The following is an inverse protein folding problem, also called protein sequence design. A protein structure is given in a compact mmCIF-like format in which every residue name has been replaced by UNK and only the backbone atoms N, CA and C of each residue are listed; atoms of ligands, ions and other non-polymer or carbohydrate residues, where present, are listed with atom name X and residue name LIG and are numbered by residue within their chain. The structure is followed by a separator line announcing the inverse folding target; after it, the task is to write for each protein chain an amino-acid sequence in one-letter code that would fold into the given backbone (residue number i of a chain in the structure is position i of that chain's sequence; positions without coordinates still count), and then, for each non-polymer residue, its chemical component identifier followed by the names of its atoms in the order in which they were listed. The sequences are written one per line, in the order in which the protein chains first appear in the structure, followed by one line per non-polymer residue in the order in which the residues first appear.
data_IF_759615769413
#
_entry.id   IF_759615769413
#
_cell.length_a   1.000
_cell.length_b   1.000
_cell.length_c   1.000
_cell.angle_alpha   90.00
_cell.angle_beta   90.00
_cell.angle_gamma   90.00
#
_symmetry.space_group_name_H-M   'P 1'
#
loop_
_entity.id
_entity.type
_entity.pdbx_description
1 polymer ?
#
# COMPACT_ATOMS: atom_id res chain seq x y z
N UNK A 1 -0.25 -18.72 -6.99
CA UNK A 1 -0.59 -17.58 -8.01
C UNK A 1 -1.01 -16.57 -7.68
N UNK A 2 -0.38 -15.74 -7.71
CA UNK A 2 -1.08 -13.81 -6.81
C UNK A 2 -2.27 -13.43 -7.65
N UNK A 3 -3.18 -12.76 -6.95
CA UNK A 3 -4.35 -11.89 -7.90
C UNK A 3 -3.68 -10.66 -8.30
N UNK A 4 -4.18 -10.67 -9.60
CA UNK A 4 -3.56 -8.90 -10.46
C UNK A 4 -5.11 -8.17 -9.76
N UNK A 5 -4.54 -6.88 -9.91
CA UNK A 5 -5.45 -5.67 -9.79
C UNK A 5 -6.53 -5.72 -8.65
N UNK A 6 -6.39 -6.59 -7.49
CA UNK A 6 -7.65 -6.46 -7.01
C UNK A 6 -8.76 -5.38 -6.15
N UNK A 7 -8.16 -4.45 -6.39
CA UNK A 7 -8.63 -3.01 -6.42
C UNK A 7 -9.72 -2.82 -7.32
N UNK A 8 -9.69 -3.34 -8.12
CA UNK A 8 -11.10 -3.64 -9.05
C UNK A 8 -12.31 -4.24 -8.56
N UNK A 9 -12.18 -5.19 -7.62
CA UNK A 9 -13.39 -5.38 -7.30
C UNK A 9 -13.96 -4.46 -6.22
N UNK A 10 -13.00 -3.48 -5.49
CA UNK A 10 -13.84 -2.21 -5.07
C UNK A 10 -14.46 -1.34 -6.41
N UNK A 11 -13.54 -1.28 -7.20
CA UNK A 11 -14.44 -0.43 -8.48
C UNK A 11 -15.76 -1.18 -8.31
N UNK A 12 -16.07 -1.80 -9.03
CA UNK A 12 -16.90 -2.97 -8.93
C UNK A 12 -18.46 -2.77 -8.14
N UNK A 13 -17.93 -1.71 -7.28
CA UNK A 13 -19.18 -1.36 -6.28
C UNK A 13 -18.62 0.03 -5.55
N UNK A 14 -18.47 0.63 -5.98
CA UNK A 14 -18.08 2.15 -5.15
C UNK A 14 -19.50 2.43 -4.45
N UNK A 15 -18.70 3.99 -3.15
CA UNK A 15 -19.35 3.92 -2.17
C UNK A 15 -20.91 4.98 -2.88
N UNK A 16 -22.01 4.82 -3.07
CA UNK A 16 -22.97 5.51 -3.44
C UNK A 16 -22.81 7.15 -3.88
N UNK A 17 -23.16 7.60 -4.92
CA UNK A 17 -23.26 9.00 -5.07
C UNK A 17 -21.92 9.56 -4.98
N UNK A 18 -20.77 8.54 -5.20
CA UNK A 18 -19.28 8.48 -5.76
C UNK A 18 -18.90 8.94 -7.51
N UNK A 19 -20.14 8.62 -8.18
CA UNK A 19 -19.40 8.14 -9.47
C UNK A 19 -19.04 9.41 -10.21
N UNK A 20 -17.87 9.27 -10.67
CA UNK A 20 -16.96 10.30 -11.51
C UNK A 20 -16.25 10.49 -10.70
N UNK A 21 -16.25 10.72 -9.35
CA UNK A 21 -15.49 11.41 -8.19
C UNK A 21 -14.19 10.17 -7.78
N UNK A 22 -13.73 9.45 -8.57
CA UNK A 22 -13.42 8.44 -8.18
C UNK A 22 -11.67 8.54 -8.51
N UNK A 23 -10.88 8.38 -7.84
CA UNK A 23 -9.23 8.81 -8.61
C UNK A 23 -8.46 7.32 -7.84
N UNK A 24 -7.81 6.22 -8.44
CA UNK A 24 -7.49 5.08 -8.30
C UNK A 24 -5.82 5.19 -8.70
N UNK A 25 -5.51 3.73 -8.52
CA UNK A 25 -4.38 3.40 -8.80
C UNK A 25 -4.21 3.44 -10.54
N UNK A 26 -3.12 3.44 -11.27
CA UNK A 26 -3.67 3.01 -12.73
C UNK A 26 -1.97 1.89 -12.82
N UNK A 27 -2.34 1.11 -14.01
CA UNK A 27 -0.64 -0.03 -14.24
C UNK A 27 -1.82 -1.21 -13.36
N UNK A 28 -0.20 -1.82 -13.57
CA UNK A 28 -0.67 -3.45 -13.05
C UNK A 28 0.19 -3.83 -11.64
N UNK A 29 -0.34 -4.19 -10.68
CA UNK A 29 0.16 -5.15 -9.62
C UNK A 29 -0.30 -6.51 -9.53
N UNK A 30 1.10 -7.27 -8.63
CA UNK A 30 0.37 -8.12 -7.92
C UNK A 30 -0.08 -8.40 -6.15
N UNK A 31 -1.00 -8.86 -6.01
CA UNK A 31 -1.66 -8.72 -4.81
C UNK A 31 -0.71 -9.60 -4.01
N UNK A 32 -0.02 -9.35 -2.93
CA UNK A 32 0.83 -10.18 -1.98
C UNK A 32 0.30 -9.55 -0.46
N UNK A 33 0.02 -10.58 0.24
CA UNK A 33 -0.46 -10.99 1.64
C UNK A 33 -0.35 -12.34 2.22
N UNK A 34 -0.69 -12.73 3.33
CA UNK A 34 -0.02 -13.84 4.18
C UNK A 34 -0.11 -14.95 3.37
N UNK A 35 0.48 -15.95 3.41
CA UNK A 35 0.68 -16.91 3.16
C UNK A 35 1.00 -17.20 1.35
N UNK A 36 1.23 -15.94 1.01
CA UNK A 36 0.98 -16.12 -0.62
C UNK A 36 2.46 -16.51 -0.96
N UNK A 37 3.57 -16.90 -0.31
CA UNK A 37 4.95 -17.35 -0.92
C UNK A 37 5.11 -18.71 0.33
N UNK A 38 4.16 -19.42 1.17
CA UNK A 38 4.48 -20.49 1.98
C UNK A 38 5.05 -19.91 3.02
N UNK A 39 5.46 -18.57 3.51
CA UNK A 39 6.19 -18.21 4.70
C UNK A 39 4.99 -17.57 5.49
N UNK A 40 4.90 -18.42 6.74
CA UNK A 40 3.74 -17.26 7.58
C UNK A 40 4.26 -16.12 7.86
N UNK A 41 3.81 -15.32 7.65
CA UNK A 41 4.36 -14.11 8.21
C UNK A 41 3.08 -13.26 9.18
N UNK A 42 1.92 -14.02 9.72
CA UNK A 42 0.62 -13.78 10.14
C UNK A 42 1.06 -13.22 11.60
N UNK A 43 0.28 -11.77 11.36
CA UNK A 43 0.39 -11.02 12.68
C UNK A 43 2.11 -10.08 12.57
N UNK A 44 2.39 -9.88 11.92
CA UNK A 44 3.88 -9.18 11.96
C UNK A 44 4.40 -9.15 10.32
N UNK A 45 4.00 -9.71 9.44
CA UNK A 45 4.46 -9.19 7.85
C UNK A 45 3.55 -8.42 7.03
N UNK A 46 2.76 -7.91 7.06
CA UNK A 46 1.39 -6.76 6.64
C UNK A 46 2.18 -5.27 5.86
N UNK A 47 3.31 -4.93 6.62
CA UNK A 47 4.28 -3.60 6.29
C UNK A 47 4.68 -4.39 4.72
N UNK A 48 5.70 -5.83 4.72
CA UNK A 48 6.28 -6.72 4.11
C UNK A 48 5.47 -6.31 2.61
N UNK A 49 4.64 -7.40 3.35
CA UNK A 49 3.26 -7.78 2.14
C UNK A 49 2.14 -6.53 1.09
N UNK A 50 2.29 -5.10 2.07
CA UNK A 50 2.02 -3.95 1.55
C UNK A 50 3.34 -3.51 0.26
N UNK A 51 4.17 -3.59 1.03
CA UNK A 51 5.68 -3.26 0.65
C UNK A 51 5.92 -4.01 -0.91
N UNK A 52 5.60 -5.60 -0.90
CA UNK A 52 5.59 -6.14 -2.30
C UNK A 52 4.67 -5.61 -3.05
N UNK A 53 3.39 -5.54 -2.81
CA UNK A 53 2.15 -5.30 -3.45
C UNK A 53 2.70 -3.95 -4.24
N UNK A 54 3.42 -2.87 -3.77
CA UNK A 54 3.55 -1.60 -4.20
C UNK A 54 5.05 -2.15 -5.01
N UNK A 55 6.10 -3.05 -4.46
CA UNK A 55 6.76 -3.27 -5.37
C UNK A 55 6.84 -3.80 -6.99
N UNK A 56 5.91 -4.72 -6.80
CA UNK A 56 5.12 -5.24 -8.21
C UNK A 56 4.35 -4.47 -9.12
N UNK A 57 3.84 -3.31 -8.51
CA UNK A 57 3.79 -2.00 -9.01
C UNK A 57 4.58 -1.08 -9.89
N UNK A 58 5.75 -1.26 -9.11
CA UNK A 58 6.73 -0.53 -9.74
C UNK A 58 7.43 -1.30 -11.03
N UNK A 59 7.38 -2.69 -10.53
CA UNK A 59 8.33 -3.07 -11.71
C UNK A 59 7.44 -3.40 -12.87
N UNK A 60 6.01 -3.80 -12.49
CA UNK A 60 4.71 -3.02 -13.84
C UNK A 60 4.93 -2.06 -14.17
N UNK A 61 4.92 -0.77 -13.82
CA UNK A 61 5.05 0.45 -14.36
C UNK A 61 6.14 1.06 -14.82
N UNK A 62 7.23 0.46 -14.93
CA UNK A 62 8.27 0.76 -15.84
C UNK A 62 8.81 -0.05 -16.53
N UNK A 63 8.28 -1.53 -16.62
CA UNK A 63 8.76 -2.81 -17.14
C UNK A 63 9.78 -2.48 -17.83
N UNK A 64 11.23 -2.21 -16.58
CA UNK A 64 12.23 -2.09 -17.33
C UNK A 64 12.94 -3.52 -16.52
N UNK A 65 13.58 -5.19 -17.11
CA UNK A 65 14.16 -6.05 -16.60
C UNK A 65 15.34 -5.78 -16.39
N UNK A 66 16.10 -4.74 -16.07
CA UNK A 66 17.11 -4.17 -15.08
C UNK A 66 16.58 -3.98 -14.03
N UNK A 67 15.91 -3.62 -13.63
CA UNK A 67 14.88 -3.46 -11.92
C UNK A 67 15.03 -5.12 -11.43
N UNK A 68 15.16 -5.15 -10.20
CA UNK A 68 15.19 -6.19 -8.94
C UNK A 68 13.23 -6.69 -8.88
N UNK A 69 13.60 -8.30 -9.24
CA UNK A 69 12.11 -8.63 -8.86
C UNK A 69 11.83 -8.02 -7.66
N UNK A 70 10.43 -8.76 -6.97
CA UNK A 70 9.73 -8.57 -6.04
C UNK A 70 10.94 -9.14 -4.81
N UNK A 71 11.18 -8.91 -3.83
CA UNK A 71 12.17 -9.94 -2.68
C UNK A 71 11.17 -10.13 -2.01
N UNK A 72 11.92 -11.20 -1.16
CA UNK A 72 11.47 -12.25 -0.02
C UNK A 72 11.14 -11.15 1.21
N UNK A 73 10.23 -11.45 2.49
CA UNK A 73 10.64 -10.69 3.73
C UNK A 73 11.98 -10.82 3.87
N UNK A 74 12.74 -12.46 3.90
CA UNK A 74 14.03 -12.21 4.77
C UNK A 74 15.16 -11.40 4.08
N UNK A 75 14.85 -11.28 2.57
CA UNK A 75 15.74 -10.27 2.05
C UNK A 75 15.71 -8.48 2.13
N UNK A 76 14.16 -8.51 2.30
CA UNK A 76 13.93 -7.20 3.27
C UNK A 76 14.33 -6.93 3.98
N UNK A 77 14.70 -7.82 5.30
CA UNK A 77 14.77 -7.67 6.68
C UNK A 77 16.36 -7.70 5.91
N UNK A 78 17.15 -8.57 5.72
CA UNK A 78 18.65 -8.35 5.63
C UNK A 78 19.32 -7.12 4.78
N UNK A 79 18.59 -6.62 4.07
CA UNK A 79 18.44 -5.20 3.37
C UNK A 79 18.34 -3.93 4.67
N UNK A 80 17.27 -4.26 5.53
CA UNK A 80 17.05 -3.15 6.88
C UNK A 80 18.29 -3.25 7.83
N UNK A 81 18.73 -4.34 8.22
CA UNK A 81 19.62 -4.43 8.69
C UNK A 81 21.52 -4.41 8.21
N UNK A 82 21.49 -4.44 6.90
CA UNK A 82 22.39 -3.66 6.33
C UNK A 82 22.74 -2.49 6.60
N UNK A 83 21.55 -1.30 6.51
CA UNK A 83 21.01 -0.48 6.34
C UNK A 83 20.97 0.08 8.18
N UNK A 84 21.73 -0.61 9.32
CA UNK A 84 21.74 -0.03 10.58
C UNK A 84 20.08 0.05 11.02
N UNK A 85 19.07 -0.90 10.80
CA UNK A 85 18.13 -0.93 11.27
C UNK A 85 17.80 -2.66 12.45
N UNK A 86 17.36 -2.56 13.69
CA UNK A 86 17.48 -3.33 14.06
C UNK A 86 16.52 -4.47 13.94
N UNK A 87 16.53 -4.88 12.53
CA UNK A 87 15.71 -5.69 12.53
C UNK A 87 16.64 -6.95 11.49
N UNK A 88 16.67 -8.29 11.73
CA UNK A 88 17.65 -9.25 11.07
C UNK A 88 16.35 -10.79 10.72
N UNK A 89 16.72 -11.26 9.65
CA UNK A 89 16.28 -12.15 9.00
C UNK A 89 15.41 -13.24 9.93
N UNK A 90 16.44 -13.08 11.19
CA UNK A 90 15.34 -14.13 12.28
C UNK A 90 14.01 -13.59 13.44
N UNK A 91 13.66 -12.53 12.95
CA UNK A 91 12.91 -11.80 13.73
C UNK A 91 11.46 -11.57 13.03
N UNK A 92 10.74 -11.56 14.10
CA UNK A 92 9.31 -11.69 13.81
C UNK A 92 8.96 -9.98 13.65
N UNK A 93 9.99 -9.15 13.23
CA UNK A 93 9.85 -7.73 13.31
C UNK A 93 9.22 -6.98 12.51
N UNK A 94 7.89 -6.50 12.87
CA UNK A 94 7.66 -5.62 11.56
C UNK A 94 7.96 -4.16 10.84
N UNK A 95 7.37 -3.66 9.95
CA UNK A 95 7.98 -2.80 9.39
C UNK A 95 7.04 -1.60 8.91
N UNK A 96 7.22 -0.39 8.99
CA UNK A 96 6.52 0.82 8.69
C UNK A 96 6.87 1.34 7.91
N UNK A 97 6.00 2.69 7.34
CA UNK A 97 6.68 3.33 6.17
C UNK A 97 7.98 3.73 5.76
N UNK A 98 8.57 4.06 6.98
CA UNK A 98 9.96 4.62 7.08
C UNK A 98 11.08 3.80 6.23
N UNK A 99 10.76 2.27 7.14
CA UNK A 99 11.72 0.77 6.29
C UNK A 99 10.98 0.83 4.88
N UNK A 100 9.87 1.01 4.79
CA UNK A 100 9.83 0.56 3.28
C UNK A 100 10.11 1.53 2.35
N UNK A 101 9.67 3.13 2.77
CA UNK A 101 10.99 4.32 1.89
C UNK A 101 12.08 3.42 1.67
N UNK A 102 13.00 3.00 2.74
CA UNK A 102 14.08 2.73 2.75
C UNK A 102 14.64 1.51 1.42
N UNK A 103 13.76 0.47 1.35
CA UNK A 103 13.75 -0.58 0.44
C UNK A 103 13.86 0.27 -1.22
N UNK A 104 12.51 0.73 -1.14
CA UNK A 104 11.91 1.31 -2.35
C UNK A 104 13.24 2.47 -3.02
N UNK A 105 13.58 3.28 -2.42
CA UNK A 105 14.59 3.92 -3.18
C UNK A 105 16.06 3.10 -2.97
N UNK A 106 16.80 2.33 -2.40
CA UNK A 106 17.44 1.50 -2.53
C UNK A 106 17.73 0.36 -3.63
N UNK A 107 16.35 -0.15 -3.85
CA UNK A 107 16.59 -1.55 -5.07
C UNK A 107 15.59 -0.87 -6.29
N UNK A 108 15.09 0.54 -6.30
CA UNK A 108 13.93 0.67 -7.41
C UNK A 108 14.65 2.46 -7.53
N UNK A 109 15.19 2.89 -6.95
CA UNK A 109 15.59 4.56 -7.25
C UNK A 109 14.93 5.26 -7.08
N UNK A 110 13.59 4.84 -6.14
CA UNK A 110 12.60 5.75 -6.31
C UNK A 110 12.08 6.95 -5.22
N UNK A 111 11.80 7.99 -5.13
CA UNK A 111 11.98 8.47 -3.60
C UNK A 111 10.56 9.10 -3.83
N UNK A 112 10.15 8.66 -2.32
CA UNK A 112 8.80 8.57 -1.70
C UNK A 112 8.66 9.93 -0.85
N UNK A 113 7.34 10.10 -1.00
CA UNK A 113 6.90 11.15 0.32
C UNK A 113 5.97 10.69 1.36
N UNK A 114 6.38 10.81 2.47
CA UNK A 114 5.86 10.28 3.62
C UNK A 114 4.87 11.38 4.36
N UNK A 115 3.97 11.43 4.48
CA UNK A 115 3.13 12.22 4.98
C UNK A 115 2.54 11.84 6.40
N UNK A 116 2.88 12.51 7.89
CA UNK A 116 2.75 12.42 9.03
C UNK A 116 1.50 12.82 9.16
N UNK A 117 0.65 12.15 9.62
CA UNK A 117 -1.06 12.65 10.11
C UNK A 117 -1.63 12.19 11.33
N UNK A 118 -1.86 13.27 12.27
CA UNK A 118 -1.82 12.99 13.77
C UNK A 118 -3.47 12.46 14.27
N UNK A 119 -4.63 12.40 12.63
CA UNK A 119 -5.93 11.99 13.13
C UNK A 119 -5.72 12.02 11.42
N UNK A 120 -7.80 11.42 11.09
CA UNK A 120 -8.10 11.52 10.29
C UNK A 120 -8.34 12.83 9.16
N UNK A 121 -8.43 13.87 9.81
CA UNK A 121 -8.75 15.21 9.81
C UNK A 121 -7.61 15.69 8.99
N UNK A 122 -6.00 15.46 9.35
CA UNK A 122 -5.17 15.44 8.87
C UNK A 122 -4.56 15.34 7.18
N UNK A 123 -5.73 13.74 7.25
CA UNK A 123 -5.27 13.26 6.07
C UNK A 123 -6.41 13.45 4.83
N UNK A 124 -7.13 14.04 5.75
CA UNK A 124 -8.61 14.86 4.66
C UNK A 124 -7.66 16.43 4.44
N UNK A 125 -6.84 17.08 5.17
CA UNK A 125 -6.11 17.71 4.88
C UNK A 125 -5.57 17.90 3.77
N UNK A 126 -5.04 16.37 3.43
CA UNK A 126 -3.95 15.87 2.64
C UNK A 126 -4.59 15.87 1.06
N UNK A 127 -6.11 15.46 0.81
CA UNK A 127 -6.60 14.77 -0.08
C UNK A 127 -6.53 15.86 -1.47
N UNK A 128 -6.43 17.15 -1.82
CA UNK A 128 -5.08 17.52 -3.02
C UNK A 128 -4.12 17.10 -3.19
N UNK A 129 -3.26 16.58 -2.23
CA UNK A 129 -2.13 15.92 -2.42
C UNK A 129 -2.15 14.59 -3.16
N UNK A 130 -3.47 13.58 -2.09
CA UNK A 130 -3.52 12.54 -2.51
C UNK A 130 -3.86 12.46 -3.87
N UNK A 131 -4.86 12.88 -4.14
CA UNK A 131 -5.58 12.98 -5.60
C UNK A 131 -4.62 13.47 -6.77
N UNK A 132 -3.81 14.46 -6.54
CA UNK A 132 -2.51 14.84 -7.39
C UNK A 132 -1.66 13.58 -7.58
N UNK A 133 -1.12 12.87 -6.58
CA UNK A 133 -0.67 11.87 -6.39
C UNK A 133 -1.02 10.86 -7.66
N UNK A 134 -2.48 10.40 -7.31
CA UNK A 134 -3.08 9.27 -8.09
C UNK A 134 -3.36 9.91 -9.92
N UNK A 135 -3.70 11.19 -9.77
CA UNK A 135 -3.55 11.88 -11.25
C UNK A 135 -2.11 11.82 -12.04
N UNK A 136 -0.92 12.13 -11.39
CA UNK A 136 0.47 12.08 -11.91
C UNK A 136 1.27 10.76 -11.65
N UNK A 137 0.81 10.09 -10.88
CA UNK A 137 1.99 8.89 -10.78
C UNK A 137 0.76 7.78 -11.02
N UNK A 138 0.10 7.66 -10.40
CA UNK A 138 -0.94 6.00 -10.61
C UNK A 138 -0.31 5.44 -9.58
N UNK A 139 0.66 5.35 -8.71
CA UNK A 139 1.02 4.61 -7.65
C UNK A 139 0.16 4.23 -6.40
N UNK A 140 0.05 2.96 -5.97
CA UNK A 140 -0.33 2.85 -4.24
C UNK A 140 0.54 3.76 -3.57
N UNK A 141 -0.36 3.89 -3.05
CA UNK A 141 0.07 4.39 -1.12
C UNK A 141 0.29 3.36 0.12
N UNK A 142 0.70 3.14 0.59
CA UNK A 142 1.13 2.53 1.76
C UNK A 142 0.89 3.19 2.98
N UNK A 143 -0.49 2.71 3.79
CA UNK A 143 -0.75 3.35 5.42
C UNK A 143 -0.31 2.80 6.16
N UNK A 144 0.60 3.13 7.24
CA UNK A 144 0.70 2.59 8.91
C UNK A 144 0.07 3.19 9.47
N UNK A 145 -0.65 2.45 10.40
CA UNK A 145 -0.84 3.24 11.57
C UNK A 145 -0.68 2.95 13.07
N UNK A 146 -0.79 4.17 14.19
CA UNK A 146 -0.20 3.70 15.36
C UNK A 146 -0.59 2.15 16.10
N UNK A 147 -1.91 2.34 16.07
CA UNK A 147 -3.19 1.87 16.79
C UNK A 147 -3.19 0.30 15.99
N UNK A 148 -3.38 -0.13 14.95
CA UNK A 148 -4.15 -0.78 14.54
C UNK A 148 -2.63 -1.75 13.83
N UNK A 149 -1.09 -1.03 14.10
CA UNK A 149 -0.22 -1.93 13.78
C UNK A 149 -0.38 -2.95 12.79
N UNK A 150 -1.74 -2.51 11.64
CA UNK A 150 -1.89 -3.30 10.65
C UNK A 150 -1.51 -2.26 9.15
N UNK A 151 -0.52 -2.55 8.67
CA UNK A 151 -0.32 -1.97 7.37
C UNK A 151 -1.19 -2.08 5.99
N UNK A 152 -1.74 -1.18 5.32
CA UNK A 152 -2.57 -1.55 4.75
C UNK A 152 -2.20 -0.73 3.15
N UNK A 153 -2.61 -1.02 2.02
CA UNK A 153 -2.52 -0.20 0.93
C UNK A 153 -4.01 0.66 0.74
N UNK A 154 -3.67 1.82 0.05
CA UNK A 154 -4.71 2.92 -0.34
C UNK A 154 -5.00 2.78 -1.70
N UNK A 155 -5.52 2.37 -2.68
CA UNK A 155 -5.42 2.30 -4.01
C UNK A 155 -6.11 2.66 -4.33
N UNK A 156 -7.39 4.00 -4.23
CA UNK A 156 -8.15 4.68 -4.85
C UNK A 156 -8.80 5.86 -3.48
N UNK A 157 -9.36 6.94 -3.78
CA UNK A 157 -10.29 7.99 -3.26
C UNK A 157 -11.61 8.15 -4.03
N UNK A 158 -12.46 8.51 -2.98
CA UNK A 158 -13.95 8.44 -3.60
C UNK A 158 -14.78 9.26 -2.78
N UNK A 159 -15.00 10.61 -3.68
CA UNK A 159 -15.96 11.73 -2.59
C UNK A 159 -17.04 11.80 -3.39
N UNK A 160 -17.88 11.96 -1.92
CA UNK A 160 -19.43 12.58 -2.78
C UNK A 160 -19.58 13.77 -2.11
N UNK A 161 -18.69 14.38 -1.72
CA UNK A 161 -18.36 16.14 -1.53
C UNK A 161 -17.12 16.14 -0.48
N UNK A 162 -17.35 17.19 -0.06
CA UNK A 162 -15.75 18.00 0.70
C UNK A 162 -15.81 17.69 1.46
N UNK A 163 -16.68 17.18 2.72
CA UNK A 163 -16.74 17.05 3.89
C UNK A 163 -15.47 15.69 4.48
N UNK A 164 -15.35 15.02 5.76
CA UNK A 164 -14.64 14.39 5.97
C UNK A 164 -15.53 12.70 5.62
N UNK A 165 -16.43 12.81 6.38
CA UNK A 165 -17.96 11.65 6.07
C UNK A 165 -17.80 11.57 4.38
N UNK A 166 -17.72 12.36 3.69
CA UNK A 166 -18.37 12.44 2.19
C UNK A 166 -16.44 11.86 1.24
N UNK A 167 -15.53 11.25 1.70
CA UNK A 167 -14.48 10.76 1.64
C UNK A 167 -13.80 9.45 1.89
N UNK A 168 -13.51 8.86 1.16
CA UNK A 168 -13.83 7.43 1.10
C UNK A 168 -12.21 6.79 0.55
N UNK A 169 -11.76 5.72 1.15
CA UNK A 169 -9.99 5.54 1.15
C UNK A 169 -10.78 4.32 0.14
N UNK A 170 -10.31 3.69 -0.72
CA UNK A 170 -10.10 2.64 -1.07
C UNK A 170 -8.97 1.47 -0.97
N UNK A 171 -8.79 0.24 0.27
CA UNK A 171 -7.55 -0.27 0.92
C UNK A 171 -8.26 -1.77 0.50
N UNK A 172 -7.23 -1.84 -0.02
CA UNK A 172 -6.32 -3.36 -0.05
C UNK A 172 -5.19 -3.96 1.16
N UNK A 173 -6.16 -4.83 1.98
CA UNK A 173 -5.71 -4.97 3.52
C UNK A 173 -4.82 -6.15 2.72
N UNK A 174 -3.16 -6.54 3.66
CA UNK A 174 -2.69 -7.60 3.03
C UNK A 174 -2.68 -8.79 4.04
N UNK A 175 -3.90 -8.50 4.82
CA UNK A 175 -4.24 -10.01 6.07
C UNK A 175 -4.54 -11.06 5.84
N UNK A 176 -5.30 -10.92 4.02
CA UNK A 176 -5.61 -12.36 3.67
C UNK A 176 -5.08 -13.43 3.45
N UNK A 177 -5.16 -14.81 3.93
CA UNK A 177 -4.53 -15.19 4.48
C UNK A 177 -4.93 -16.50 3.46
N UNK A 178 -3.72 -16.82 2.10
CA UNK A 178 -3.81 -18.79 1.69
C UNK A 178 -2.64 -18.25 0.85
N UNK A 179 -1.81 -20.00 0.71
CA UNK A 179 -0.96 -20.06 -0.67
C UNK A 179 -2.08 -19.93 -1.82
N UNK A 180 -3.09 -20.47 -1.66
CA UNK A 180 -3.87 -20.04 -2.98
C UNK A 180 -4.97 -19.39 -2.96
N UNK A 181 -4.20 -18.11 -3.62
CA UNK A 181 -5.61 -17.06 -3.30
C UNK A 181 -7.15 -17.04 -4.68
N UNK A 182 -8.17 -17.38 -3.68
CA UNK A 182 -9.39 -17.44 -4.22
C UNK A 182 -9.81 -15.78 -4.16
N UNK A 183 -10.21 -15.80 -5.79
CA UNK A 183 -10.64 -14.50 -5.59
C UNK A 183 -12.16 -13.79 -4.77
N UNK A 184 -12.97 -14.73 -4.35
CA UNK A 184 -14.29 -14.61 -3.70
C UNK A 184 -13.56 -13.98 -2.73
N UNK A 185 -13.26 -15.70 -2.10
CA UNK A 185 -12.26 -14.53 -0.48
C UNK A 185 -11.64 -13.28 -0.23
N UNK A 186 -10.83 -13.02 -1.26
CA UNK A 186 -9.37 -11.74 -1.43
C UNK A 186 -10.73 -10.35 -1.41
N UNK A 187 -11.56 -10.36 -2.16
CA UNK A 187 -12.94 -9.99 -2.24
C UNK A 187 -12.96 -9.02 -1.06
N UNK A 188 -13.36 -10.34 -0.15
CA UNK A 188 -13.16 -9.33 1.22
C UNK A 188 -12.16 -7.84 2.05
N UNK A 189 -11.03 -8.54 1.71
CA UNK A 189 -10.03 -7.86 1.80
C UNK A 189 -9.60 -7.07 0.76
N UNK A 190 -10.86 -6.24 -0.15
CA UNK A 190 -10.38 -5.07 -0.99
C UNK A 190 -12.00 -3.96 -0.88
N UNK A 191 -11.56 -3.06 0.38
CA UNK A 191 -12.90 -2.69 0.00
C UNK A 191 -12.92 -0.95 0.73
N UNK A 192 -13.92 -0.18 0.95
CA UNK A 192 -14.05 1.22 0.92
C UNK A 192 -14.05 1.41 2.27
N UNK A 193 -13.46 2.57 2.60
CA UNK A 193 -13.57 2.76 4.36
C UNK A 193 -13.81 4.40 4.29
N UNK A 194 -14.62 4.58 4.96
CA UNK A 194 -14.52 6.63 5.35
C UNK A 194 -13.63 6.50 6.24
N UNK A 195 -13.05 7.91 5.86
CA UNK A 195 -12.16 8.78 6.79
C UNK A 195 -12.88 8.80 8.03
N UNK A 196 -14.33 8.76 8.21
CA UNK A 196 -14.53 9.03 9.75
C UNK A 196 -14.26 7.65 10.01
N UNK A 197 -14.54 6.55 9.89
CA UNK A 197 -14.42 5.45 10.55
C UNK A 197 -13.04 4.82 10.38
N UNK A 198 -11.60 5.60 10.31
CA UNK A 198 -10.57 5.31 10.52
C UNK A 198 -10.04 5.32 12.05
N UNK A 199 -9.46 4.90 12.55
CA UNK A 199 -9.33 4.45 14.19
C UNK A 199 -8.32 6.10 14.68
N UNK A 200 -8.78 6.01 16.10
CA UNK A 200 -8.24 7.29 16.67
C UNK A 200 -6.35 7.05 16.78
N UNK A 201 -5.37 7.87 16.28
CA UNK A 201 -4.20 7.68 16.17
C UNK A 201 -3.59 8.24 15.12
N UNK A 202 -2.14 8.30 15.37
CA UNK A 202 -1.66 8.78 14.05
C UNK A 202 -1.56 7.51 12.76
N UNK A 203 -1.10 8.17 11.84
CA UNK A 203 -1.15 7.46 10.33
C UNK A 203 0.04 7.84 9.72
N UNK A 204 0.90 7.22 9.15
CA UNK A 204 1.28 7.72 8.30
C UNK A 204 1.15 7.03 6.47
N UNK A 205 1.67 8.21 5.97
CA UNK A 205 1.37 7.86 4.27
C UNK A 205 2.20 7.69 3.75
N UNK A 206 2.78 6.44 2.82
CA UNK A 206 4.26 6.96 2.03
C UNK A 206 3.59 6.60 0.73
N UNK A 207 3.85 7.07 0.03
CA UNK A 207 3.83 7.77 -1.45
C UNK A 207 5.08 7.55 -2.62
N UNK A 208 4.88 6.87 -3.40
CA UNK A 208 6.49 6.46 -4.21
C UNK A 208 5.84 7.58 -5.52
N UNK A 209 6.88 8.65 -5.70
CA UNK A 209 6.92 9.49 -6.65
C UNK A 209 7.84 8.71 -7.98
N UNK A 210 6.59 8.15 -9.38
CA UNK A 210 7.33 7.35 -10.41
C UNK A 210 7.77 8.53 -10.89
N UNK A 211 7.83 9.80 -11.21
CA UNK A 211 8.34 10.73 -12.09
C UNK A 211 9.57 10.53 -12.50
N UNK A 212 10.24 9.97 -12.79
CA UNK A 212 11.71 9.83 -12.84
C UNK A 212 12.39 8.73 -12.07
N UNK A 213 13.33 7.98 -13.24
CA UNK A 213 13.77 6.70 -12.65
C UNK A 213 15.53 7.92 -13.30
N UNK A 214 16.40 8.45 -12.32
CA UNK A 214 17.43 9.08 -12.89
C UNK A 214 18.26 7.62 -13.44
N UNK A 215 18.80 8.17 -14.83
CA UNK A 215 19.50 6.59 -15.41
C UNK A 215 20.83 6.49 -14.92
#
# INVERSE_FOLDING_TARGET
MLLKNVHRFGLDNPPEGTEGQISAVMGNYDYWHYLCDSFDDRGWGCGYRTLQTISSWIIHHFDDKKLPKVESIHKYQAILGSLGQEINEESCSWIGTVEACMIIDLLYKIPCKILHCKSAADIHSHIPDILSHFSNFGAPLMMGGENDHNSKGIFGIARKGRKIEDTYLLIVDPHYASENADPVQARKFVYWKALSELETGFYNLLMPLSYNRPE
#
